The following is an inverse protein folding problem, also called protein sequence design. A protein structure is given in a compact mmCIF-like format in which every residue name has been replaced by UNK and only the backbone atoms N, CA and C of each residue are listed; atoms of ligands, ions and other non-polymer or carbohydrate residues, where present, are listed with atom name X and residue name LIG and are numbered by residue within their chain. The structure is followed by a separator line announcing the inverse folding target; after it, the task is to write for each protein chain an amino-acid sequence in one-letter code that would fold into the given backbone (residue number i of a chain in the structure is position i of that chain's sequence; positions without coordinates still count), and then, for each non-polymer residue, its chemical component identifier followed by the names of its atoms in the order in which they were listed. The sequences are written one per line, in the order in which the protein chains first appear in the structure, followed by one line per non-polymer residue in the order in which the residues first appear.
data_IF_346767261035
#
_entry.id   IF_346767261035
#
_cell.length_a   1.000
_cell.length_b   1.000
_cell.length_c   1.000
_cell.angle_alpha   90.00
_cell.angle_beta   90.00
_cell.angle_gamma   90.00
#
_symmetry.space_group_name_H-M   'P 1'
#
loop_
_entity.id
_entity.type
_entity.pdbx_description
1 polymer ?
#
# COMPACT_ATOMS: atom_id res chain seq x y z
N UNK A 1 11.23 7.75 2.12
CA UNK A 1 9.73 7.61 2.26
C UNK A 1 9.98 6.99 3.56
N UNK A 2 8.64 7.21 4.53
CA UNK A 2 8.86 6.51 5.94
C UNK A 2 7.38 5.79 5.87
N UNK A 3 7.59 4.30 7.23
CA UNK A 3 5.99 3.61 6.94
C UNK A 3 4.51 4.95 7.40
N UNK A 4 5.09 5.66 8.34
CA UNK A 4 3.82 6.55 8.45
C UNK A 4 3.36 7.18 6.71
N UNK A 5 4.18 7.44 5.91
CA UNK A 5 4.24 8.07 4.83
C UNK A 5 3.50 7.20 3.61
N UNK A 6 3.80 5.81 3.95
CA UNK A 6 3.09 4.88 3.56
C UNK A 6 1.61 4.19 3.72
N UNK A 7 1.75 4.53 5.32
CA UNK A 7 -0.07 4.22 5.88
C UNK A 7 -0.82 5.34 5.35
N UNK A 8 -0.26 6.95 5.10
CA UNK A 8 -1.00 7.82 4.35
C UNK A 8 -1.60 7.60 2.85
N UNK A 9 -0.41 7.43 2.38
CA UNK A 9 -1.17 7.15 0.94
C UNK A 9 -1.94 6.20 1.01
N UNK A 10 -1.58 4.58 1.32
CA UNK A 10 -2.36 3.26 1.30
C UNK A 10 -3.66 3.43 2.00
N UNK A 11 -4.26 4.87 3.00
CA UNK A 11 -5.30 4.74 3.49
C UNK A 11 -6.03 5.89 2.48
N UNK A 12 -5.67 6.29 1.72
CA UNK A 12 -6.28 7.14 0.78
C UNK A 12 -6.05 6.31 -0.31
N UNK A 13 -5.48 5.64 -0.68
CA UNK A 13 -5.79 5.09 -2.35
C UNK A 13 -7.20 3.91 -2.01
N UNK A 14 -7.12 3.11 -0.79
CA UNK A 14 -7.90 2.36 -0.86
C UNK A 14 -8.93 2.61 -0.75
N UNK A 15 -9.02 3.85 0.07
CA UNK A 15 -10.72 4.46 0.19
C UNK A 15 -11.06 4.86 -1.36
N UNK A 16 -10.83 5.50 -1.89
CA UNK A 16 -10.66 5.77 -3.42
C UNK A 16 -11.28 4.78 -4.71
N UNK A 17 -10.42 3.40 -4.49
CA UNK A 17 -10.56 2.17 -4.72
C UNK A 17 -12.11 1.30 -4.29
N UNK A 18 -12.86 2.15 -3.19
CA UNK A 18 -13.65 1.35 -2.70
C UNK A 18 -14.04 0.87 -1.88
N UNK A 19 -12.25 0.34 -1.83
CA UNK A 19 -12.35 -0.94 0.04
C UNK A 19 -13.29 -0.51 1.06
N UNK A 20 -13.62 1.33 1.36
CA UNK A 20 -14.05 1.12 2.88
C UNK A 20 -13.29 1.59 3.35
N UNK A 21 -13.73 1.71 5.08
CA UNK A 21 -12.19 1.66 6.27
C UNK A 21 -11.78 0.09 6.51
N UNK A 22 -11.42 -0.34 5.22
CA UNK A 22 -10.42 -1.55 5.85
C UNK A 22 -9.58 -1.02 6.74
N UNK A 23 -8.98 -2.60 7.52
CA UNK A 23 -8.37 -2.33 8.75
C UNK A 23 -6.80 -2.71 7.56
N UNK A 24 -6.19 -1.84 7.97
CA UNK A 24 -4.56 -2.94 7.35
C UNK A 24 -3.59 -2.42 8.17
N UNK A 25 -2.48 -3.23 7.83
CA UNK A 25 -1.32 -2.93 8.16
C UNK A 25 0.04 -2.78 7.09
N UNK A 26 1.21 -1.91 7.48
CA UNK A 26 2.44 -1.27 6.68
C UNK A 26 3.47 -1.72 7.42
N UNK A 27 4.33 -2.98 6.89
CA UNK A 27 5.13 -3.32 7.26
C UNK A 27 6.51 -3.61 6.26
N UNK A 28 7.55 -3.16 6.75
CA UNK A 28 8.97 -3.12 6.25
C UNK A 28 9.19 -4.86 5.43
N UNK A 29 9.36 -5.13 4.36
CA UNK A 29 9.49 -6.31 3.67
C UNK A 29 11.16 -6.91 3.95
N UNK A 30 11.83 -7.83 3.74
CA UNK A 30 12.96 -8.24 3.43
C UNK A 30 13.49 -7.60 2.18
N UNK A 31 14.36 -6.62 2.47
CA UNK A 31 15.05 -5.49 1.55
C UNK A 31 15.29 -4.40 1.67
N UNK A 32 15.84 -3.63 0.68
CA UNK A 32 15.84 -2.30 0.68
C UNK A 32 14.85 -1.81 0.06
N UNK A 33 14.17 -0.43 0.67
CA UNK A 33 12.96 -0.06 -0.17
C UNK A 33 11.65 -0.88 -0.16
N UNK A 34 11.67 -1.75 0.28
CA UNK A 34 10.56 -2.85 0.39
C UNK A 34 9.99 -2.71 1.40
N UNK A 35 8.31 -2.89 1.12
CA UNK A 35 7.31 -2.67 2.10
C UNK A 35 5.98 -3.59 1.82
N UNK A 36 5.45 -4.19 2.83
CA UNK A 36 3.90 -4.93 2.51
C UNK A 36 3.11 -4.55 2.85
N UNK A 37 1.71 -4.02 2.70
CA UNK A 37 0.56 -3.60 2.87
C UNK A 37 -0.54 -5.16 3.06
N UNK A 38 -0.81 -5.35 4.30
CA UNK A 38 -1.91 -6.47 4.51
C UNK A 38 -3.22 -5.42 4.54
N UNK A 39 -4.33 -5.56 4.00
CA UNK A 39 -5.49 -5.59 3.89
C UNK A 39 -6.19 -6.48 4.87
N UNK A 40 -6.98 -6.27 5.50
CA UNK A 40 -7.89 -7.03 5.91
C UNK A 40 -9.11 -7.10 5.64
N UNK A 41 -9.90 -7.73 5.77
CA UNK A 41 -11.44 -7.67 5.67
C UNK A 41 -12.28 -9.28 5.03
N UNK A 42 -13.13 -8.71 4.01
CA UNK A 42 -13.88 -9.90 3.47
C UNK A 42 -12.96 -11.00 2.02
N UNK A 43 -12.41 -9.79 1.53
CA UNK A 43 -11.29 -9.95 0.65
C UNK A 43 -9.75 -9.40 0.94
N UNK A 44 -9.44 -10.85 1.91
CA UNK A 44 -8.09 -10.27 2.66
C UNK A 44 -6.63 -10.21 1.43
N UNK A 45 -6.15 -9.08 1.15
CA UNK A 45 -4.94 -9.09 0.22
C UNK A 45 -3.25 -8.71 1.06
N UNK A 46 -2.24 -8.84 0.11
CA UNK A 46 -1.41 -8.61 0.21
C UNK A 46 -0.43 -8.00 -0.75
N UNK A 47 -0.21 -6.60 -0.56
CA UNK A 47 0.50 -5.70 -1.66
C UNK A 47 1.62 -5.71 -1.35
N UNK A 48 2.38 -5.73 -2.37
CA UNK A 48 4.04 -5.44 -2.05
C UNK A 48 4.52 -4.20 -3.00
N UNK A 49 5.11 -2.99 -2.29
CA UNK A 49 5.19 -1.67 -2.61
C UNK A 49 6.72 -1.53 -2.45
N UNK A 50 7.40 -0.95 -3.34
CA UNK A 50 8.76 -0.17 -3.36
C UNK A 50 8.37 0.80 -3.56
N UNK A 51 8.96 1.61 -1.91
CA UNK A 51 8.90 2.80 -1.33
C UNK A 51 10.20 3.30 -1.19
N UNK A 52 10.99 3.77 -1.60
CA UNK A 52 12.75 3.96 -1.09
C UNK A 52 12.96 5.76 -0.90
N UNK A 53 14.31 5.86 -0.71
CA UNK A 53 14.81 7.33 -1.24
C UNK A 53 14.49 8.14 -2.20
N UNK A 54 13.36 8.75 -2.27
CA UNK A 54 13.00 9.59 -3.81
C UNK A 54 11.97 9.12 -4.35
N UNK A 55 11.33 7.89 -3.85
CA UNK A 55 10.17 7.72 -4.45
C UNK A 55 8.85 8.65 -4.31
N UNK A 56 8.20 9.08 -4.76
CA UNK A 56 6.84 9.90 -4.71
C UNK A 56 5.84 9.03 -4.64
N UNK A 57 4.80 9.56 -3.73
CA UNK A 57 3.65 9.72 -3.42
C UNK A 57 2.66 8.67 -4.08
N UNK A 58 2.69 9.73 -5.35
CA UNK A 58 2.19 8.78 -6.92
C UNK A 58 2.73 7.36 -7.10
N UNK A 59 4.17 7.26 -7.54
CA UNK A 59 4.17 6.01 -7.79
C UNK A 59 4.13 5.14 -6.27
N UNK A 60 3.96 5.02 -5.42
CA UNK A 60 3.60 4.06 -4.26
C UNK A 60 1.93 4.37 -4.85
N UNK A 61 1.28 5.03 -5.16
CA UNK A 61 -0.22 5.01 -5.37
C UNK A 61 -0.47 3.95 -6.53
N UNK A 62 0.32 4.12 -7.41
CA UNK A 62 -0.12 3.26 -8.43
C UNK A 62 0.30 2.36 -8.82
N UNK A 63 1.09 1.90 -8.00
CA UNK A 63 1.77 -0.05 -7.49
C UNK A 63 0.20 -0.64 -6.75
N UNK A 64 -0.61 0.39 -5.83
CA UNK A 64 -1.54 0.06 -5.08
C UNK A 64 -2.84 -0.44 -5.81
N UNK A 65 -3.17 0.83 -6.58
CA UNK A 65 -4.05 0.51 -7.55
C UNK A 65 -3.97 -0.84 -8.64
N UNK A 66 -2.60 -0.67 -9.25
CA UNK A 66 -2.28 -1.69 -10.32
C UNK A 66 -2.48 -3.26 -9.63
N UNK A 67 -2.17 -3.62 -8.44
CA UNK A 67 -2.05 -4.87 -7.59
C UNK A 67 -3.45 -5.00 -7.13
N UNK A 68 -4.06 -3.83 -6.73
CA UNK A 68 -5.51 -3.87 -5.63
C UNK A 68 -6.30 -4.41 -7.65
N UNK A 69 -6.52 -3.87 -8.60
CA UNK A 69 -7.46 -4.21 -9.43
C UNK A 69 -6.79 -5.36 -9.91
N UNK A 70 -5.68 -5.95 -10.34
CA UNK A 70 -5.73 -6.92 -10.71
C UNK A 70 -6.19 -8.22 -10.50
N UNK A 71 -7.09 -8.69 -10.92
CA UNK A 71 -8.31 -9.97 -10.35
C UNK A 71 -7.61 -11.09 -11.17
#
# INVERSE_FOLDING_TARGET
MTEQDLVRIAKVALRELGAGDVMFSVSAESGIDRWEIAIAGAHPRLLRIRAGKGSSAQFVRDQIFEQFERR
#
